data_IF_780799229210
#
_entry.id   IF_780799229210
#
_cell.length_a   1.000
_cell.length_b   1.000
_cell.length_c   1.000
_cell.angle_alpha   90.00
_cell.angle_beta   90.00
_cell.angle_gamma   90.00
#
_symmetry.space_group_name_H-M   'P 1'
#
loop_
_entity.id
_entity.type
_entity.pdbx_description
1 polymer ?
#
# COMPACT_ATOMS: atom_id res chain seq x y z
N UNK A 1 -53.55 -55.28 -39.89
CA UNK A 1 -52.93 -55.36 -38.46
C UNK A 1 -52.26 -55.75 -37.67
N UNK A 2 -51.23 -55.35 -36.86
CA UNK A 2 -50.18 -56.18 -36.45
C UNK A 2 -49.28 -56.23 -37.24
N UNK A 3 -48.13 -55.55 -37.73
CA UNK A 3 -46.89 -55.96 -37.73
C UNK A 3 -46.00 -54.16 -38.24
N UNK A 4 -46.48 -53.05 -38.13
CA UNK A 4 -45.86 -51.51 -38.21
C UNK A 4 -45.23 -50.79 -37.06
N UNK A 5 -45.78 -51.35 -35.96
CA UNK A 5 -46.05 -51.15 -34.28
C UNK A 5 -44.71 -51.31 -33.59
N UNK A 6 -44.26 -52.51 -33.99
CA UNK A 6 -43.00 -52.89 -33.07
C UNK A 6 -41.19 -52.75 -33.68
N UNK A 7 -41.30 -51.94 -34.50
CA UNK A 7 -40.19 -51.94 -35.27
C UNK A 7 -39.54 -50.04 -34.72
N UNK A 8 -40.50 -49.67 -33.95
CA UNK A 8 -39.93 -48.12 -33.38
C UNK A 8 -39.32 -48.35 -32.13
N UNK A 9 -39.59 -49.56 -31.09
CA UNK A 9 -38.95 -49.47 -30.25
C UNK A 9 -37.89 -50.61 -29.59
N UNK A 10 -37.37 -51.28 -30.88
CA UNK A 10 -36.37 -52.25 -31.04
C UNK A 10 -34.97 -51.39 -31.35
N UNK A 11 -35.02 -50.42 -31.85
CA UNK A 11 -34.32 -49.33 -32.41
C UNK A 11 -33.35 -48.80 -31.62
N UNK A 12 -34.42 -48.47 -30.51
CA UNK A 12 -33.48 -47.62 -29.13
C UNK A 12 -32.76 -48.30 -28.01
N UNK A 13 -33.06 -49.39 -28.04
CA UNK A 13 -32.37 -49.88 -26.80
C UNK A 13 -31.42 -50.65 -27.41
N UNK A 14 -30.51 -51.02 -28.96
CA UNK A 14 -29.55 -51.35 -29.50
C UNK A 14 -28.81 -50.34 -29.42
N UNK A 15 -28.99 -49.09 -29.88
CA UNK A 15 -28.02 -47.94 -29.98
C UNK A 15 -27.34 -47.64 -27.99
N UNK A 16 -27.96 -48.05 -27.49
CA UNK A 16 -27.35 -47.55 -25.73
C UNK A 16 -26.67 -49.36 -25.46
N UNK A 17 -26.73 -50.35 -25.91
CA UNK A 17 -25.76 -51.51 -25.53
C UNK A 17 -24.30 -51.45 -26.21
N UNK A 18 -24.25 -50.50 -27.31
CA UNK A 18 -23.22 -50.63 -27.77
C UNK A 18 -21.82 -49.29 -27.57
N UNK A 19 -22.42 -48.81 -26.50
CA UNK A 19 -21.84 -47.03 -26.27
C UNK A 19 -21.28 -48.01 -24.78
N UNK A 20 -21.66 -49.18 -24.04
CA UNK A 20 -20.96 -49.23 -22.47
C UNK A 20 -20.45 -50.52 -22.35
N UNK A 21 -20.56 -51.62 -23.41
CA UNK A 21 -19.26 -52.79 -23.76
C UNK A 21 -17.80 -52.94 -24.14
N UNK A 22 -17.17 -51.50 -24.07
CA UNK A 22 -15.71 -52.31 -24.32
C UNK A 22 -14.90 -51.63 -23.05
N UNK A 23 -15.32 -51.80 -21.84
CA UNK A 23 -14.34 -52.08 -20.56
C UNK A 23 -13.98 -53.44 -20.05
N UNK A 24 -14.18 -54.53 -21.44
CA UNK A 24 -13.00 -55.75 -20.52
C UNK A 24 -12.64 -56.39 -21.33
N UNK A 25 -11.40 -56.44 -21.39
CA UNK A 25 -10.50 -57.36 -21.66
C UNK A 25 -10.64 -58.45 -22.79
N UNK A 26 -9.41 -58.35 -23.53
CA UNK A 26 -8.56 -59.35 -23.88
C UNK A 26 -7.93 -59.25 -25.07
N UNK A 27 -6.25 -59.36 -24.96
CA UNK A 27 -5.82 -59.77 -26.17
C UNK A 27 -4.89 -59.13 -26.78
N UNK A 28 -4.02 -58.06 -26.83
CA UNK A 28 -3.49 -57.48 -27.58
C UNK A 28 -2.74 -57.74 -29.08
N UNK A 29 -3.26 -57.31 -29.96
CA UNK A 29 -2.88 -57.10 -31.18
C UNK A 29 -2.36 -56.08 -31.79
N UNK A 30 -1.00 -56.00 -31.69
CA UNK A 30 -0.51 -54.76 -32.54
C UNK A 30 -0.57 -54.04 -33.53
N UNK A 31 -1.20 -53.17 -33.38
CA UNK A 31 -1.75 -52.40 -34.73
C UNK A 31 -0.59 -51.32 -34.61
N UNK A 32 0.16 -51.44 -35.95
CA UNK A 32 0.85 -49.79 -35.86
C UNK A 32 0.54 -48.89 -36.12
N UNK A 33 0.20 -47.98 -34.43
CA UNK A 33 -0.02 -46.70 -34.83
C UNK A 33 1.24 -45.69 -35.08
N UNK A 34 1.26 -44.88 -36.49
CA UNK A 34 1.87 -44.00 -36.82
C UNK A 34 1.25 -43.14 -35.62
N UNK A 35 2.61 -43.00 -34.80
CA UNK A 35 2.44 -41.81 -34.07
C UNK A 35 1.84 -40.46 -34.37
N UNK A 36 0.78 -40.26 -33.89
CA UNK A 36 0.05 -38.88 -34.07
C UNK A 36 0.67 -38.33 -32.77
N UNK A 37 1.71 -37.78 -32.50
CA UNK A 37 3.06 -37.06 -31.78
C UNK A 37 1.88 -35.49 -32.16
N UNK A 38 0.74 -35.96 -30.70
CA UNK A 38 0.08 -34.15 -30.58
C UNK A 38 1.06 -33.40 -30.01
N UNK A 39 1.13 -32.22 -30.65
CA UNK A 39 2.07 -31.27 -30.42
C UNK A 39 1.46 -30.89 -28.93
N UNK A 40 2.78 -30.79 -28.19
CA UNK A 40 2.53 -30.25 -26.69
C UNK A 40 1.38 -28.60 -26.94
N UNK A 41 0.60 -28.87 -26.55
CA UNK A 41 -0.46 -27.67 -26.73
C UNK A 41 -0.10 -27.17 -25.39
N UNK A 42 1.07 -26.40 -25.77
CA UNK A 42 1.63 -24.31 -25.36
C UNK A 42 0.85 -23.63 -25.25
N UNK A 43 0.34 -23.61 -23.84
CA UNK A 43 -0.65 -22.24 -23.92
C UNK A 43 0.64 -21.06 -23.19
N UNK A 44 0.52 -19.86 -23.83
CA UNK A 44 1.82 -19.16 -23.51
C UNK A 44 1.76 -18.34 -22.02
N UNK A 45 0.35 -18.07 -21.69
CA UNK A 45 -0.09 -17.83 -20.55
C UNK A 45 -0.28 -18.70 -19.78
N UNK A 46 0.33 -20.06 -19.76
CA UNK A 46 0.39 -21.24 -18.67
C UNK A 46 2.14 -22.01 -18.86
N UNK A 47 2.62 -21.10 -19.44
CA UNK A 47 4.34 -21.29 -18.83
C UNK A 47 4.67 -20.92 -18.06
N UNK A 48 5.68 -21.11 -17.31
CA UNK A 48 6.09 -20.74 -15.94
C UNK A 48 6.82 -19.46 -15.79
N UNK A 49 7.45 -19.36 -17.11
CA UNK A 49 8.04 -18.22 -17.65
C UNK A 49 7.29 -17.10 -18.09
N UNK A 50 5.79 -16.98 -17.81
CA UNK A 50 4.92 -15.84 -18.11
C UNK A 50 4.14 -15.99 -17.13
N UNK A 51 3.80 -16.76 -15.44
CA UNK A 51 3.39 -16.54 -14.58
C UNK A 51 4.43 -15.74 -13.17
N UNK A 52 5.62 -16.01 -13.42
CA UNK A 52 6.37 -15.30 -12.70
C UNK A 52 6.66 -13.85 -12.78
N UNK A 53 6.13 -13.23 -11.51
CA UNK A 53 5.93 -11.51 -11.71
C UNK A 53 7.48 -11.56 -11.25
N UNK A 54 8.21 -9.74 -12.35
CA UNK A 54 9.39 -9.50 -12.05
C UNK A 54 9.14 -8.94 -10.52
N UNK A 55 9.59 -9.24 -9.34
CA UNK A 55 9.56 -8.51 -8.06
C UNK A 55 10.32 -7.31 -8.12
N UNK A 56 9.88 -5.95 -7.29
CA UNK A 56 11.21 -4.88 -7.05
C UNK A 56 12.29 -5.51 -6.05
N UNK A 57 13.73 -4.48 -6.58
CA UNK A 57 14.37 -4.98 -5.63
C UNK A 57 14.23 -4.57 -3.98
N UNK A 58 14.84 -5.57 -3.53
CA UNK A 58 14.46 -5.32 -1.70
C UNK A 58 15.56 -5.29 -1.03
N UNK A 59 17.12 -4.62 -1.34
CA UNK A 59 18.15 -4.63 -1.09
C UNK A 59 19.10 -3.63 -0.31
N UNK A 60 17.56 -2.58 -0.33
CA UNK A 60 18.37 -0.92 0.44
C UNK A 60 18.66 -1.09 2.16
N UNK A 61 19.10 0.06 2.62
CA UNK A 61 18.93 0.23 3.94
C UNK A 61 18.22 1.85 4.17
N UNK A 62 17.90 1.92 4.68
CA UNK A 62 17.47 3.23 5.69
C UNK A 62 18.60 4.13 5.97
N UNK A 63 18.52 4.85 4.94
CA UNK A 63 20.10 6.04 5.72
C UNK A 63 19.27 7.15 5.78
N UNK A 64 19.72 7.89 6.76
CA UNK A 64 19.42 9.46 7.24
C UNK A 64 20.77 10.37 7.09
N UNK A 65 20.63 11.43 6.05
CA UNK A 65 21.57 12.04 5.42
C UNK A 65 22.17 13.34 6.50
N UNK A 66 21.16 13.81 7.60
CA UNK A 66 21.10 14.16 8.69
C UNK A 66 21.96 14.07 9.62
N UNK A 67 23.22 14.27 9.67
CA UNK A 67 24.17 14.70 10.48
C UNK A 67 23.88 15.88 11.47
N UNK A 68 23.49 15.93 12.96
CA UNK A 68 22.74 17.47 13.17
C UNK A 68 23.08 17.20 15.27
N UNK A 69 22.67 18.00 15.47
CA UNK A 69 22.02 18.20 17.01
C UNK A 69 20.86 17.08 17.08
N UNK A 70 21.19 15.91 18.39
CA UNK A 70 19.64 15.05 18.62
C UNK A 70 18.35 16.19 18.29
N UNK A 71 17.03 15.72 18.31
CA UNK A 71 16.04 15.82 17.46
C UNK A 71 15.11 14.91 18.79
N UNK A 72 14.04 15.58 19.12
CA UNK A 72 12.92 14.48 19.06
C UNK A 72 11.88 14.67 18.44
N UNK A 73 11.77 13.32 18.26
CA UNK A 73 10.15 12.87 16.70
C UNK A 73 9.16 12.25 17.43
N UNK A 74 8.15 13.20 17.75
CA UNK A 74 6.75 12.60 19.03
C UNK A 74 6.00 11.56 17.61
N UNK A 75 5.64 10.60 17.76
CA UNK A 75 4.75 9.87 17.20
C UNK A 75 3.50 9.56 18.09
N UNK A 76 2.31 10.26 17.30
CA UNK A 76 1.04 10.38 17.68
C UNK A 76 0.35 8.79 18.00
N UNK A 77 -0.25 8.51 19.29
CA UNK A 77 -0.85 7.33 19.38
C UNK A 77 -2.14 6.96 20.93
N UNK A 78 -2.39 8.75 20.88
CA UNK A 78 -3.47 9.11 21.64
C UNK A 78 -5.03 9.15 20.90
N UNK A 79 -4.94 8.94 20.15
CA UNK A 79 -6.01 9.32 19.15
C UNK A 79 -6.73 7.39 18.32
N UNK A 80 -6.27 6.42 19.39
CA UNK A 80 -6.62 5.09 18.73
C UNK A 80 -5.64 4.51 17.99
N UNK A 81 -4.72 5.55 16.91
CA UNK A 81 -4.13 4.72 15.96
C UNK A 81 -3.47 3.18 15.86
N UNK A 82 -4.05 2.66 15.65
CA UNK A 82 -3.70 0.91 15.58
C UNK A 82 -2.34 0.68 14.81
N UNK A 83 -1.02 1.34 15.10
CA UNK A 83 0.44 1.54 14.96
C UNK A 83 0.89 1.38 16.13
N UNK A 84 1.54 0.10 15.95
CA UNK A 84 2.34 -0.50 17.20
C UNK A 84 4.35 0.10 16.86
N UNK A 85 4.91 -0.03 17.75
CA UNK A 85 6.50 0.54 17.54
C UNK A 85 7.21 -0.43 16.86
N UNK A 86 6.68 -1.90 16.84
CA UNK A 86 6.82 -3.22 15.94
C UNK A 86 6.62 -2.66 14.40
N UNK A 87 5.42 -2.56 14.17
CA UNK A 87 5.01 -2.18 12.63
C UNK A 87 5.51 -1.34 12.08
N UNK A 88 6.09 -0.28 13.17
CA UNK A 88 7.03 1.20 11.77
C UNK A 88 8.57 0.64 12.88
N UNK A 89 8.97 -0.28 12.88
CA UNK A 89 10.57 -0.53 13.03
C UNK A 89 11.29 -0.13 12.41
N UNK A 90 11.49 -0.22 11.20
CA UNK A 90 11.92 0.10 10.15
C UNK A 90 12.51 1.94 10.48
N UNK A 91 11.29 2.75 10.89
CA UNK A 91 11.20 3.89 10.86
C UNK A 91 11.93 4.36 12.17
N UNK A 92 11.66 3.63 13.25
CA UNK A 92 11.77 3.82 14.75
C UNK A 92 13.54 3.85 15.07
N UNK A 93 13.90 2.35 14.53
CA UNK A 93 15.84 1.66 14.45
C UNK A 93 16.24 3.41 13.05
N UNK A 94 16.22 3.51 12.44
CA UNK A 94 16.72 4.52 11.56
C UNK A 94 17.06 5.81 12.36
N UNK A 95 15.77 6.59 13.02
CA UNK A 95 16.23 7.47 14.00
C UNK A 95 16.64 7.59 15.20
N UNK A 96 16.68 5.96 15.68
CA UNK A 96 17.16 6.03 16.83
C UNK A 96 18.75 5.60 16.66
N UNK A 97 19.22 5.11 15.72
CA UNK A 97 20.50 4.89 15.44
C UNK A 97 21.41 6.44 15.00
N UNK A 98 20.49 6.89 14.02
CA UNK A 98 20.89 7.79 13.67
C UNK A 98 21.08 8.98 15.18
N UNK A 99 20.64 8.66 16.01
CA UNK A 99 21.01 9.51 17.20
C UNK A 99 20.09 10.56 18.14
N UNK A 100 18.91 10.59 17.13
CA UNK A 100 17.79 10.74 17.37
C UNK A 100 16.42 10.28 18.65
N UNK A 101 16.17 10.91 19.44
CA UNK A 101 14.80 10.24 20.07
C UNK A 101 13.78 10.42 19.57
N UNK A 102 12.75 9.08 19.89
CA UNK A 102 11.54 8.96 19.27
C UNK A 102 10.51 8.48 20.59
N UNK A 103 9.70 9.28 20.43
CA UNK A 103 8.77 9.25 21.52
C UNK A 103 6.90 8.98 21.38
N UNK A 104 6.55 7.99 21.89
CA UNK A 104 4.99 8.12 21.97
C UNK A 104 4.34 8.69 22.14
N UNK A 105 3.64 9.41 21.86
CA UNK A 105 2.06 10.42 22.63
C UNK A 105 1.20 9.18 23.05
N UNK A 106 1.05 8.38 23.73
CA UNK A 106 -0.32 7.89 24.14
C UNK A 106 -1.24 8.50 25.08
N UNK A 107 -2.38 7.38 25.35
CA UNK A 107 -3.30 7.82 26.19
C UNK A 107 -3.33 8.19 27.24
N UNK A 108 -1.71 7.43 27.98
CA UNK A 108 -1.73 7.18 29.28
C UNK A 108 -0.81 8.91 29.21
N UNK A 109 0.40 9.32 28.43
CA UNK A 109 1.11 10.38 28.39
C UNK A 109 -0.12 11.79 27.95
N UNK A 110 -1.63 11.43 27.43
CA UNK A 110 -2.24 12.93 27.02
C UNK A 110 -2.82 12.93 28.03
N UNK A 111 -3.12 12.11 29.56
CA UNK A 111 -3.92 11.57 30.71
C UNK A 111 -2.62 12.99 31.69
N UNK A 112 -1.95 13.16 31.62
CA UNK A 112 -0.50 13.88 32.36
C UNK A 112 -0.12 14.80 31.74
N UNK A 113 -0.25 15.24 30.17
CA UNK A 113 0.70 16.12 29.81
C UNK A 113 0.07 16.43 28.70
N UNK A 114 -0.24 17.96 28.17
CA UNK A 114 -0.79 18.45 27.40
C UNK A 114 -0.36 18.31 26.47
N UNK A 115 -1.14 18.34 24.97
CA UNK A 115 -0.21 18.37 23.61
C UNK A 115 0.59 19.61 23.13
N UNK A 116 0.12 20.31 23.94
CA UNK A 116 0.98 21.85 23.98
C UNK A 116 2.35 21.93 24.81
N UNK A 117 2.34 21.11 25.80
CA UNK A 117 3.62 20.49 26.28
C UNK A 117 4.09 19.50 25.67
N UNK A 118 3.99 18.88 25.49
CA UNK A 118 4.70 17.62 23.96
C UNK A 118 4.96 18.37 23.14
N UNK A 119 4.11 19.09 22.12
CA UNK A 119 4.74 20.06 21.31
C UNK A 119 5.74 21.10 21.48
N UNK A 120 5.79 21.47 22.42
CA UNK A 120 7.06 22.23 23.01
C UNK A 120 8.49 21.84 22.63
N UNK A 121 8.66 20.78 23.32
CA UNK A 121 10.08 19.67 23.55
C UNK A 121 9.96 19.15 22.35
N UNK A 122 8.85 18.79 21.22
CA UNK A 122 9.29 17.98 19.91
C UNK A 122 10.04 18.82 19.09
N UNK A 123 10.56 18.34 18.11
CA UNK A 123 11.03 18.90 16.99
C UNK A 123 10.07 18.56 15.86
N UNK A 124 9.58 17.44 15.91
CA UNK A 124 8.56 16.67 14.45
C UNK A 124 7.44 16.04 15.27
N UNK A 125 6.20 16.16 14.86
CA UNK A 125 4.87 15.67 14.93
C UNK A 125 4.43 14.56 13.87
N UNK A 126 4.01 13.13 14.27
CA UNK A 126 4.02 12.26 13.40
C UNK A 126 2.69 11.83 13.48
N UNK A 127 1.51 11.60 12.92
CA UNK A 127 0.11 11.66 13.00
C UNK A 127 0.14 10.39 11.81
N UNK A 128 -0.12 8.71 12.16
CA UNK A 128 -0.44 7.58 11.19
C UNK A 128 -1.91 6.82 11.54
N UNK A 129 -2.50 7.32 10.35
CA UNK A 129 -3.83 6.60 9.99
C UNK A 129 -4.67 6.49 11.54
N UNK A 130 -5.09 7.43 12.15
CA UNK A 130 -5.62 7.93 13.70
C UNK A 130 -7.06 7.38 13.53
N UNK A 131 -7.80 6.70 14.44
CA UNK A 131 -8.70 5.70 14.33
C UNK A 131 -10.11 7.21 14.65
N UNK A 132 -9.53 8.04 15.91
CA UNK A 132 -10.53 8.89 16.45
C UNK A 132 -9.71 10.24 15.52
N UNK A 133 -11.03 11.02 15.68
CA UNK A 133 -10.84 12.57 14.72
C UNK A 133 -10.31 13.47 16.05
N UNK A 134 -9.12 14.80 15.81
CA UNK A 134 -8.58 15.37 15.98
C UNK A 134 -9.11 16.86 16.29
N UNK A 135 -9.86 17.19 17.53
CA UNK A 135 -10.55 18.50 18.15
C UNK A 135 -9.82 19.65 16.72
N UNK A 136 -10.89 20.39 17.38
CA UNK A 136 -10.63 21.79 16.62
C UNK A 136 -9.51 22.51 17.55
N UNK A 137 -9.34 22.56 18.46
CA UNK A 137 -7.85 23.15 19.48
C UNK A 137 -6.48 22.43 18.80
N UNK A 138 -6.98 20.97 18.92
CA UNK A 138 -5.66 20.13 18.70
C UNK A 138 -4.76 20.62 17.16
N UNK A 139 -5.54 20.55 16.08
CA UNK A 139 -5.69 21.22 14.95
C UNK A 139 -4.99 22.39 14.67
N UNK A 140 -5.24 23.59 15.68
CA UNK A 140 -4.54 24.50 15.84
C UNK A 140 -3.15 24.59 16.29
N UNK A 141 -2.76 23.49 17.79
CA UNK A 141 -1.52 23.38 17.85
C UNK A 141 -0.79 23.05 17.54
N UNK A 142 -1.47 22.13 16.49
CA UNK A 142 -0.37 21.28 15.51
C UNK A 142 0.20 22.21 14.15
N UNK A 143 -0.98 22.78 13.96
CA UNK A 143 -0.87 23.93 12.96
C UNK A 143 0.33 25.06 13.42
N UNK A 144 0.00 25.61 14.17
CA UNK A 144 1.13 26.54 15.12
C UNK A 144 2.19 25.87 15.31
N UNK A 145 2.76 24.89 15.51
CA UNK A 145 3.44 24.21 16.08
C UNK A 145 4.68 23.98 14.56
N UNK A 146 3.48 23.63 13.11
CA UNK A 146 4.11 23.64 11.76
C UNK A 146 4.82 25.36 11.46
N UNK A 147 4.41 25.99 12.02
CA UNK A 147 4.33 27.59 11.63
C UNK A 147 5.43 27.90 12.57
N UNK A 148 6.15 27.55 13.33
CA UNK A 148 7.02 27.70 14.31
C UNK A 148 8.29 26.78 14.07
N UNK A 149 8.28 26.14 13.06
CA UNK A 149 9.17 25.57 12.28
C UNK A 149 9.33 24.39 12.75
N UNK A 150 8.08 23.57 13.43
CA UNK A 150 8.38 22.24 13.30
C UNK A 150 7.83 21.31 12.42
N UNK A 151 8.26 19.83 12.01
CA UNK A 151 8.03 19.03 11.19
C UNK A 151 6.99 18.33 11.47
N UNK A 152 5.91 18.60 10.31
CA UNK A 152 4.71 17.72 10.59
C UNK A 152 4.35 16.66 9.53
N UNK A 153 4.67 15.44 9.86
CA UNK A 153 4.33 14.37 8.89
C UNK A 153 2.76 13.63 8.78
N UNK A 154 1.90 13.44 8.17
CA UNK A 154 0.80 12.80 8.12
C UNK A 154 0.37 12.06 7.09
N UNK A 155 0.63 10.31 7.87
CA UNK A 155 0.07 9.29 7.33
C UNK A 155 -1.40 8.89 7.07
N UNK A 156 -1.76 8.62 5.95
CA UNK A 156 -3.38 7.31 6.07
C UNK A 156 -3.01 6.53 5.19
N UNK A 157 -4.22 5.71 5.44
CA UNK A 157 -4.55 4.27 4.93
C UNK A 157 -5.70 3.85 4.37
N UNK A 158 -6.65 3.17 3.47
CA UNK A 158 -7.47 3.61 3.44
C UNK A 158 -8.66 2.42 4.44
N UNK A 159 -9.40 2.77 5.11
CA UNK A 159 -10.49 1.92 6.65
C UNK A 159 -10.07 0.63 6.56
N UNK A 160 -9.52 0.48 7.76
CA UNK A 160 -9.69 -0.96 7.82
C UNK A 160 -10.97 -1.81 8.07
N UNK A 161 -10.89 -3.32 8.03
CA UNK A 161 -12.06 -4.19 8.60
C UNK A 161 -11.15 -4.57 10.16
N UNK A 162 -12.12 -4.25 11.16
CA UNK A 162 -12.01 -5.00 12.36
C UNK A 162 -12.48 -6.29 12.79
N UNK A 163 -11.66 -6.89 13.87
CA UNK A 163 -11.86 -8.80 13.48
C UNK A 163 -13.31 -9.19 13.99
N UNK A 164 -14.40 -8.17 13.85
CA UNK A 164 -16.19 -8.56 13.82
C UNK A 164 -16.33 -7.50 12.22
N UNK A 165 -15.76 -7.71 11.57
CA UNK A 165 -16.23 -7.36 10.31
C UNK A 165 -16.54 -5.76 10.41
N UNK A 166 -16.18 -4.90 11.33
CA UNK A 166 -17.00 -3.13 11.25
C UNK A 166 -15.16 -2.81 10.57
N UNK A 167 -16.17 -1.69 10.06
CA UNK A 167 -14.92 -0.78 9.12
C UNK A 167 -14.57 0.29 10.21
N UNK A 168 -13.39 0.78 10.10
CA UNK A 168 -12.93 1.39 11.14
C UNK A 168 -12.04 2.34 10.42
N UNK A 169 -13.07 3.92 10.63
CA UNK A 169 -12.52 4.78 9.62
C UNK A 169 -10.89 5.64 10.03
N UNK A 170 -9.96 6.39 9.19
CA UNK A 170 -9.26 6.86 9.49
C UNK A 170 -9.17 7.98 9.02
N UNK A 171 -9.48 9.03 9.98
CA UNK A 171 -10.39 10.29 10.11
C UNK A 171 -9.19 11.35 10.07
N UNK A 172 -8.50 11.81 8.79
CA UNK A 172 -7.25 12.74 8.93
C UNK A 172 -7.57 13.60 8.21
N UNK A 173 -8.86 13.99 7.55
CA UNK A 173 -9.12 15.01 6.42
C UNK A 173 -9.38 16.61 7.58
N UNK A 174 -9.25 16.16 8.32
CA UNK A 174 -9.81 17.74 9.26
C UNK A 174 -8.58 18.23 9.88
N UNK A 175 -7.81 17.21 9.56
CA UNK A 175 -6.07 17.55 10.30
C UNK A 175 -5.64 17.84 9.17
N UNK A 176 -5.31 17.12 8.03
CA UNK A 176 -4.84 17.60 6.84
C UNK A 176 -5.21 19.00 6.46
N UNK A 177 -6.65 19.05 6.29
CA UNK A 177 -7.03 20.17 6.06
C UNK A 177 -6.23 21.64 6.47
N UNK A 178 -6.41 21.76 7.81
CA UNK A 178 -5.64 22.72 8.42
C UNK A 178 -4.15 23.23 7.85
N UNK A 179 -3.45 22.24 7.08
CA UNK A 179 -2.41 22.63 6.35
C UNK A 179 -2.62 22.90 4.90
N UNK A 180 -4.48 22.69 4.24
CA UNK A 180 -4.50 22.55 3.22
C UNK A 180 -4.08 21.20 2.04
N UNK A 181 -4.29 20.19 3.05
CA UNK A 181 -3.32 19.20 2.35
C UNK A 181 -5.35 18.25 2.47
N UNK A 182 -5.31 17.48 1.94
CA UNK A 182 -6.12 15.71 1.99
C UNK A 182 -6.27 14.92 1.30
N UNK A 183 -6.68 13.83 1.84
CA UNK A 183 -6.37 12.54 1.15
C UNK A 183 -8.32 12.19 0.53
N UNK A 184 -8.41 11.54 -0.79
CA UNK A 184 -9.55 11.27 -1.36
C UNK A 184 -9.69 9.99 -0.29
N UNK A 185 -11.16 9.60 -1.06
CA UNK A 185 -11.71 8.29 -0.44
C UNK A 185 -11.33 6.98 -1.46
N UNK A 186 -11.15 6.04 -0.81
CA UNK A 186 -10.74 4.80 -1.52
C UNK A 186 -9.00 4.44 -1.55
N UNK A 187 -8.45 3.78 -2.18
CA UNK A 187 -7.42 3.53 -2.75
C UNK A 187 -6.79 2.84 -4.55
N UNK A 188 -5.96 3.09 -4.71
CA UNK A 188 -5.82 3.36 -6.08
C UNK A 188 -4.95 1.62 -6.38
N UNK A 189 -5.52 1.30 -7.66
CA UNK A 189 -4.78 0.05 -7.93
C UNK A 189 -4.55 0.59 -9.76
N UNK A 190 -3.70 -0.72 -10.35
CA UNK A 190 -3.22 -0.58 -11.60
C UNK A 190 -3.58 -1.84 -12.43
N UNK A 191 -4.13 -1.85 -13.09
CA UNK A 191 -4.29 -3.41 -13.64
C UNK A 191 -2.99 -3.84 -15.25
N UNK A 192 -2.01 -2.58 -15.26
CA UNK A 192 -1.33 -2.51 -16.64
C UNK A 192 0.25 -2.72 -15.99
N UNK A 193 0.37 -1.47 -14.91
CA UNK A 193 1.40 -1.59 -14.22
C UNK A 193 1.53 -1.34 -13.00
N UNK A 194 1.88 -2.40 -12.69
CA UNK A 194 1.55 -2.71 -10.65
C UNK A 194 2.85 -3.94 -10.92
N UNK A 195 3.45 -3.47 -9.44
CA UNK A 195 4.35 -4.50 -8.53
C UNK A 195 3.46 -5.71 -8.03
N UNK A 196 3.40 -6.61 -8.71
CA UNK A 196 3.01 -8.40 -8.18
C UNK A 196 1.74 -8.49 -7.85
N UNK A 197 1.28 -7.05 -7.41
CA UNK A 197 -0.13 -6.91 -6.90
C UNK A 197 -0.64 -5.61 -7.22
N UNK A 198 -2.03 -5.52 -8.39
CA UNK A 198 -2.50 -4.65 -8.77
C UNK A 198 -3.08 -3.74 -7.81
N UNK A 199 -2.85 -3.50 -6.26
CA UNK A 199 -2.96 -2.57 -5.72
C UNK A 199 -1.50 -1.90 -5.32
N UNK A 200 -0.19 -2.80 -5.19
CA UNK A 200 0.91 -2.42 -5.32
C UNK A 200 1.13 -1.35 -6.59
N UNK A 201 0.89 0.15 -6.43
CA UNK A 201 1.15 0.92 -7.50
C UNK A 201 2.15 1.56 -7.71
N UNK A 202 3.18 1.80 -8.44
CA UNK A 202 4.05 2.05 -9.00
C UNK A 202 3.41 4.18 -8.97
N UNK A 203 4.80 4.62 -8.01
CA UNK A 203 5.06 6.70 -8.45
C UNK A 203 6.32 6.63 -8.42
N UNK A 204 6.11 7.63 -8.68
CA UNK A 204 7.55 8.81 -9.74
C UNK A 204 7.62 10.00 -9.58
N UNK A 205 8.94 10.54 -9.13
CA UNK A 205 9.04 11.91 -8.55
C UNK A 205 8.14 12.94 -9.37
N UNK A 206 7.16 14.02 -9.17
CA UNK A 206 6.73 15.02 -9.56
C UNK A 206 7.86 16.45 -10.12
N UNK A 207 9.06 15.93 -9.75
CA UNK A 207 10.13 16.74 -9.61
C UNK A 207 11.26 16.39 -8.27
N UNK A 208 12.37 17.00 -8.45
CA UNK A 208 13.29 16.69 -8.02
C UNK A 208 13.23 17.89 -6.37
N UNK A 209 13.54 17.13 -5.65
CA UNK A 209 13.58 18.06 -4.08
C UNK A 209 14.12 17.41 -3.17
N UNK A 210 14.45 17.78 -1.97
CA UNK A 210 14.96 16.94 -0.87
C UNK A 210 14.37 15.79 -0.41
N UNK A 211 13.28 15.69 -0.85
CA UNK A 211 12.34 14.87 -0.48
C UNK A 211 11.88 13.47 -1.21
N UNK A 212 12.57 13.86 -2.33
CA UNK A 212 12.55 13.03 -3.88
C UNK A 212 14.06 12.59 -4.78
N UNK A 213 15.05 13.04 -3.72
CA UNK A 213 16.56 13.00 -3.97
C UNK A 213 16.59 11.36 -4.27
N UNK A 214 17.78 10.63 -4.78
CA UNK A 214 18.17 9.63 -5.07
C UNK A 214 16.81 8.36 -5.38
N UNK A 215 15.55 9.38 -5.43
CA UNK A 215 14.25 8.35 -5.63
C UNK A 215 14.10 8.04 -7.43
N UNK A 216 13.94 7.09 -7.85
CA UNK A 216 13.85 7.13 -9.24
C UNK A 216 12.05 6.45 -9.70
N UNK A 217 11.55 5.31 -7.97
CA UNK A 217 10.30 4.96 -8.28
C UNK A 217 10.18 4.16 -7.19
N UNK A 218 9.05 4.46 -6.30
CA UNK A 218 8.45 3.65 -5.19
C UNK A 218 7.36 2.98 -5.09
N UNK A 219 7.03 1.76 -4.68
CA UNK A 219 6.49 1.18 -4.72
C UNK A 219 5.23 1.41 -3.47
N UNK A 220 3.69 1.40 -4.02
CA UNK A 220 2.70 2.27 -3.05
C UNK A 220 1.55 1.07 -2.77
N UNK A 221 1.19 0.26 -1.37
CA UNK A 221 0.49 -0.53 -1.70
C UNK A 221 -1.09 -0.08 -1.36
N UNK A 222 -2.13 -0.08 -1.80
CA UNK A 222 -3.18 0.36 -1.57
C UNK A 222 -4.08 2.04 -0.65
N UNK A 223 -2.52 2.79 -1.90
CA UNK A 223 -2.46 4.17 -1.50
C UNK A 223 -3.42 5.04 -1.49
N UNK A 224 -4.04 5.77 -0.75
CA UNK A 224 -5.13 7.24 -0.49
C UNK A 224 -4.53 8.32 -1.92
N UNK A 225 -5.51 8.60 -3.14
CA UNK A 225 -4.84 9.85 -3.31
C UNK A 225 -5.05 11.55 -2.48
N UNK A 226 -3.44 12.04 -2.44
CA UNK A 226 -3.34 13.04 -1.85
C UNK A 226 -3.67 13.82 -2.34
N UNK A 227 -4.67 15.35 -2.14
CA UNK A 227 -4.88 16.04 -2.39
C UNK A 227 -4.49 17.89 -1.85
N UNK A 228 -4.45 18.77 -2.60
CA UNK A 228 -3.58 19.67 -2.29
C UNK A 228 -1.96 20.06 -1.95
N UNK A 229 -1.93 21.06 -1.84
CA UNK A 229 0.28 21.24 -1.93
C UNK A 229 0.32 21.56 -2.94
N UNK A 230 2.34 21.28 -3.12
CA UNK A 230 2.75 20.68 -3.94
C UNK A 230 2.80 19.09 -4.00
N UNK A 231 2.45 18.34 -5.04
CA UNK A 231 2.91 16.78 -5.34
C UNK A 231 4.38 16.95 -5.29
N UNK A 232 4.52 15.75 -4.59
CA UNK A 232 6.00 15.05 -5.00
C UNK A 232 6.17 13.55 -5.07
N UNK A 233 5.13 13.22 -4.97
CA UNK A 233 5.08 11.49 -6.00
C UNK A 233 3.79 10.92 -6.53
N UNK A 234 3.63 11.16 -7.62
CA UNK A 234 2.29 10.65 -8.74
C UNK A 234 2.83 9.49 -9.22
N UNK A 235 1.21 8.98 -9.49
CA UNK A 235 1.63 7.66 -10.32
C UNK A 235 1.39 7.85 -11.68
N UNK A 236 1.79 6.79 -12.11
CA UNK A 236 1.14 7.04 -13.86
C UNK A 236 -0.45 7.11 -14.81
N UNK A 237 -0.25 7.42 -15.63
CA UNK A 237 -1.93 7.19 -16.22
C UNK A 237 -2.68 5.66 -16.16
N UNK A 238 -2.35 4.77 -16.15
CA UNK A 238 -2.81 3.81 -15.79
C UNK A 238 -3.94 3.59 -15.07
N UNK A 239 -3.31 3.96 -13.65
CA UNK A 239 -3.59 3.94 -11.99
C UNK A 239 -5.17 4.47 -12.38
N UNK A 240 -6.23 3.44 -11.41
CA UNK A 240 -7.03 4.11 -10.96
C UNK A 240 -7.59 3.85 -9.79
N UNK A 241 -8.35 4.70 -9.12
CA UNK A 241 -9.24 5.21 -7.83
C UNK A 241 -10.48 3.87 -7.70
N UNK A 242 -10.34 3.47 -6.43
CA UNK A 242 -11.43 2.09 -6.40
C UNK A 242 -13.21 2.54 -6.21
N UNK A 243 -13.27 3.67 -5.89
CA UNK A 243 -14.28 4.47 -5.68
C UNK A 243 -15.52 4.86 -6.70
N UNK A 244 -14.04 5.71 -7.86
CA UNK A 244 -14.53 6.14 -8.82
C UNK A 244 -14.28 5.28 -10.43
N UNK A 245 -13.64 4.39 -10.31
CA UNK A 245 -12.57 3.78 -11.08
C UNK A 245 -12.41 4.55 -12.34
N UNK A 246 -12.25 5.87 -12.05
CA UNK A 246 -11.34 6.70 -12.91
C UNK A 246 -9.83 6.39 -13.33
N UNK A 247 -9.87 6.10 -14.49
CA UNK A 247 -8.15 6.58 -14.74
C UNK A 247 -7.61 7.76 -14.78
N UNK A 248 -6.57 7.82 -13.78
CA UNK A 248 -5.63 9.28 -14.27
C UNK A 248 -4.68 9.53 -13.17
N UNK A 249 -3.45 10.10 -13.53
CA UNK A 249 -2.31 9.91 -12.61
C UNK A 249 -2.94 10.99 -11.07
N UNK A 250 -2.53 10.36 -10.18
CA UNK A 250 -2.96 10.77 -8.60
C UNK A 250 -1.42 10.64 -7.80
N UNK A 251 -1.45 11.75 -6.81
CA UNK A 251 -0.41 12.32 -6.26
C UNK A 251 -0.76 11.42 -4.62
N UNK A 252 0.05 10.82 -4.18
CA UNK A 252 0.72 10.00 -3.16
C UNK A 252 1.67 10.38 -2.16
N UNK A 253 1.98 11.22 -2.27
CA UNK A 253 2.85 11.98 -1.62
C UNK A 253 2.84 13.51 -1.60
N UNK A 254 2.53 14.59 -0.83
CA UNK A 254 2.30 15.93 -1.18
C UNK A 254 3.37 16.81 0.52
N UNK A 255 3.07 18.06 -0.54
CA UNK A 255 4.21 19.08 0.64
C UNK A 255 3.30 20.35 0.81
N UNK A 256 3.41 20.61 2.03
CA UNK A 256 2.55 22.05 1.83
C UNK A 256 3.00 22.99 3.42
N UNK A 257 4.58 23.33 3.01
CA UNK A 257 5.31 24.22 4.02
C UNK A 257 5.95 23.43 4.88
N UNK A 258 5.93 23.37 5.97
CA UNK A 258 6.61 21.99 7.43
C UNK A 258 5.89 20.73 7.60
N UNK A 259 4.38 20.52 6.78
CA UNK A 259 3.43 19.50 6.91
C UNK A 259 4.18 18.75 5.48
N UNK A 260 4.03 17.30 5.69
CA UNK A 260 4.06 16.24 4.21
C UNK A 260 2.58 15.40 4.85
N UNK A 261 2.06 15.08 3.61
CA UNK A 261 1.08 13.79 3.32
C UNK A 261 1.43 13.03 2.71
N UNK A 262 1.27 11.97 3.20
CA UNK A 262 1.65 10.73 2.56
C UNK A 262 0.34 9.34 2.62
N UNK A 263 0.13 9.21 1.07
CA UNK A 263 -1.22 7.90 1.02
C UNK A 263 -1.27 6.96 1.68
N UNK A 264 0.01 6.33 2.13
CA UNK A 264 -0.03 5.39 2.29
C UNK A 264 1.37 4.88 3.59
N UNK A 265 0.44 3.83 4.14
CA UNK A 265 1.11 3.31 5.77
C UNK A 265 2.03 2.37 5.59
N UNK A 266 2.02 1.81 4.55
CA UNK A 266 2.54 0.53 4.39
C UNK A 266 4.16 0.55 4.20
N UNK A 267 4.89 1.74 3.63
CA UNK A 267 6.13 1.96 3.82
C UNK A 267 6.69 2.72 4.27
N UNK A 268 6.29 2.61 5.75
CA UNK A 268 7.02 3.05 7.47
C UNK A 268 6.66 1.31 8.05
N UNK A 269 6.59 0.45 7.37
CA UNK A 269 6.42 -0.55 7.98
C UNK A 269 7.44 -1.96 6.88
N UNK A 270 7.79 -3.27 7.73
CA UNK A 270 8.74 -4.08 6.72
C UNK A 270 8.34 -4.48 6.07
N UNK A 271 7.17 -4.78 5.57
CA UNK A 271 6.49 -5.11 4.11
C UNK A 271 6.92 -3.98 2.75
N UNK A 272 6.71 -3.18 2.89
CA UNK A 272 7.15 -2.16 1.68
C UNK A 272 8.32 -1.47 2.08
N UNK A 273 8.56 -0.90 3.25
CA UNK A 273 9.71 0.05 3.65
C UNK A 273 11.01 -0.45 2.54
N UNK A 274 11.53 -1.37 2.06
CA UNK A 274 12.30 -1.70 1.32
C UNK A 274 12.13 -2.36 0.03
N UNK A 275 10.83 -2.36 -0.72
CA UNK A 275 10.62 -2.23 -1.92
C UNK A 275 11.49 -1.40 -3.06
N UNK A 276 11.51 -1.59 -3.97
CA UNK A 276 11.73 -0.41 -4.90
C UNK A 276 13.17 0.38 -3.84
N UNK A 277 12.27 2.12 -4.36
CA UNK A 277 13.49 2.79 -3.77
C UNK A 277 12.80 3.36 -2.53
N UNK A 278 12.06 2.73 -1.82
CA UNK A 278 11.04 3.25 -0.74
C UNK A 278 12.10 3.50 0.74
N UNK A 279 13.19 2.61 0.52
CA UNK A 279 13.71 3.09 1.90
C UNK A 279 14.42 4.12 1.47
N UNK A 280 14.83 4.62 0.05
CA UNK A 280 15.66 6.19 -0.21
C UNK A 280 14.66 7.14 0.52
N UNK A 281 13.08 6.89 -0.44
CA UNK A 281 12.32 7.98 0.48
C UNK A 281 11.88 8.22 1.86
N UNK A 282 11.94 6.90 2.89
CA UNK A 282 11.20 6.80 3.82
C UNK A 282 12.77 7.39 4.48
N UNK A 283 14.43 7.61 4.41
CA UNK A 283 15.53 8.48 4.19
C UNK A 283 15.33 9.85 4.29
N UNK A 284 14.43 9.82 3.03
CA UNK A 284 14.22 11.36 2.57
C UNK A 284 13.43 12.17 3.87
N UNK A 285 12.78 11.05 3.77
CA UNK A 285 11.14 11.50 4.69
C UNK A 285 11.98 11.69 6.42
N UNK A 286 12.43 10.64 6.77
CA UNK A 286 13.19 10.95 8.16
C UNK A 286 14.31 12.33 8.24
N UNK A 287 15.16 12.45 7.22
CA UNK A 287 15.75 13.82 7.16
C UNK A 287 14.96 14.91 6.84
N UNK A 288 13.76 14.94 6.67
CA UNK A 288 13.01 16.23 6.65
C UNK A 288 12.35 16.12 8.02
N UNK A 289 12.25 15.26 8.78
CA UNK A 289 11.57 15.03 10.32
C UNK A 289 12.56 16.09 11.30
N UNK A 290 13.84 15.53 10.70
CA UNK A 290 14.42 15.95 11.95
C UNK A 290 15.51 16.97 11.78
N UNK A 291 15.00 18.50 10.08
CA UNK A 291 15.67 19.07 9.60
C UNK A 291 14.94 20.40 9.95
N UNK A 292 13.79 20.42 11.22
CA UNK A 292 12.86 21.22 11.47
C UNK A 292 14.12 22.32 12.52
N UNK A 293 13.81 23.66 12.01
CA UNK A 293 14.64 24.97 12.68
C UNK A 293 14.17 25.18 14.12
N UNK A 294 12.95 24.42 14.70
CA UNK A 294 13.26 24.58 15.99
C UNK A 294 14.17 23.74 17.10
#
# INVERSE_FOLDING_TARGET
MELRDAALKGGVFVAVFLVVATLTGLGSIPVPVEGNETAPLTVDSHQPEAILADESTETGEIELDASGTQKTVVIDQSHNNSVSPEEISPLVTALTEAGHDVQFYTDRMASQQSLDETLSSADAFVVIAPDDQYDTSERRRIAAFADDGGRVLLVNEPPRQAARGATVSTPMTNLAGAFGLGFDSGYLYDLAEYDTNHRAVYATPAGETALTDGVDRVTTHTARPVVGGSPLLVTNESTRLSTTRRQARYSVLARQGNAVALGDRSLLGTDYAYTADNEVLVGNLLDFLVSGSR
#
